data_IF_201488452596
#
_entry.id   IF_201488452596
#
_cell.length_a   1.000
_cell.length_b   1.000
_cell.length_c   1.000
_cell.angle_alpha   90.00
_cell.angle_beta   90.00
_cell.angle_gamma   90.00
#
_symmetry.space_group_name_H-M   'P 1'
#
loop_
_entity.id
_entity.type
_entity.pdbx_description
1 polymer ?
#
# COMPACT_ATOMS: atom_id res chain seq x y z
N UNK A 1 37.79 -2.44 5.62
CA UNK A 1 37.76 -2.99 4.06
C UNK A 1 36.71 -2.80 3.74
N UNK A 2 36.63 -1.59 3.14
CA UNK A 2 35.90 -1.10 1.93
C UNK A 2 35.46 -1.97 0.53
N UNK A 3 34.56 -2.22 0.40
CA UNK A 3 33.85 -2.97 -0.18
C UNK A 3 33.72 -2.30 -2.14
N UNK A 4 34.66 -2.19 -2.62
CA UNK A 4 34.79 -1.67 -3.85
C UNK A 4 34.15 -3.00 -5.42
N UNK A 5 32.79 -2.86 -5.74
CA UNK A 5 32.61 -3.64 -7.12
C UNK A 5 33.61 -3.32 -7.79
N UNK A 6 34.00 -4.33 -8.47
CA UNK A 6 34.93 -4.40 -10.14
C UNK A 6 33.96 -4.25 -11.00
N UNK A 7 33.83 -2.90 -11.24
CA UNK A 7 32.77 -2.32 -12.61
C UNK A 7 33.53 -2.69 -14.03
N UNK A 8 33.05 -3.99 -14.23
CA UNK A 8 33.41 -4.51 -15.94
C UNK A 8 32.86 -3.21 -16.60
N UNK A 9 33.99 -2.81 -17.44
CA UNK A 9 33.37 -1.78 -18.85
C UNK A 9 33.37 -2.30 -19.79
N UNK A 10 33.20 -4.00 -20.07
CA UNK A 10 33.26 -4.73 -21.37
C UNK A 10 31.54 -4.92 -21.84
N UNK A 11 30.24 -4.05 -20.81
CA UNK A 11 29.08 -4.12 -21.48
C UNK A 11 28.09 -3.39 -22.68
N UNK A 12 29.28 -3.21 -23.52
CA UNK A 12 28.83 -2.09 -24.11
C UNK A 12 29.06 -2.02 -25.79
N UNK A 13 29.45 -3.77 -26.42
CA UNK A 13 29.56 -3.83 -27.88
C UNK A 13 29.02 -4.36 -28.85
N UNK A 14 27.60 -4.38 -28.77
CA UNK A 14 26.96 -5.48 -29.81
C UNK A 14 25.35 -5.02 -29.44
N UNK A 15 24.73 -3.98 -29.16
CA UNK A 15 23.26 -3.25 -28.94
C UNK A 15 23.51 -2.78 -30.03
N UNK A 16 23.59 -3.23 -31.36
CA UNK A 16 22.39 -2.60 -32.28
C UNK A 16 21.04 -2.39 -32.57
N UNK A 17 20.47 -1.32 -31.41
CA UNK A 17 19.26 -1.56 -31.17
C UNK A 17 18.62 -0.41 -32.25
N UNK A 18 18.08 -1.51 -33.36
CA UNK A 18 17.45 -1.08 -34.45
C UNK A 18 15.87 0.03 -33.90
N UNK A 19 16.00 1.01 -33.70
CA UNK A 19 14.42 1.71 -34.55
C UNK A 19 13.62 1.31 -34.79
N UNK A 20 12.66 0.52 -33.69
CA UNK A 20 11.69 0.81 -34.05
C UNK A 20 10.53 1.43 -32.96
N UNK A 21 11.09 2.33 -32.38
CA UNK A 21 10.16 2.58 -31.33
C UNK A 21 9.45 3.89 -31.87
N UNK A 22 8.95 3.88 -32.58
CA UNK A 22 7.55 4.94 -32.82
C UNK A 22 6.29 4.25 -32.95
N UNK A 23 5.57 3.93 -31.49
CA UNK A 23 4.19 3.94 -30.95
C UNK A 23 3.72 4.58 -29.83
N UNK A 24 3.29 5.94 -29.93
CA UNK A 24 2.43 6.22 -29.09
C UNK A 24 2.43 6.88 -27.85
N UNK A 25 2.95 7.81 -27.87
CA UNK A 25 3.02 9.21 -26.47
C UNK A 25 1.99 9.97 -26.39
N UNK A 26 1.03 9.29 -26.58
CA UNK A 26 -0.56 10.03 -26.25
C UNK A 26 -1.77 9.74 -25.12
N UNK A 27 -0.46 9.38 -24.24
CA UNK A 27 -0.92 8.60 -22.71
C UNK A 27 -0.59 9.93 -21.89
N UNK A 28 -0.76 11.05 -21.88
CA UNK A 28 -0.77 12.23 -20.06
C UNK A 28 -1.68 11.50 -19.92
N UNK A 29 -1.97 10.45 -19.36
CA UNK A 29 -2.01 10.40 -18.25
C UNK A 29 -1.78 10.76 -16.82
N UNK A 30 -2.20 11.83 -16.63
CA UNK A 30 -1.95 12.62 -15.17
C UNK A 30 -2.15 11.72 -14.34
N UNK A 31 -0.82 11.26 -13.85
CA UNK A 31 -0.82 9.85 -12.85
C UNK A 31 -1.44 11.53 -11.44
N UNK A 32 -2.03 11.22 -10.45
CA UNK A 32 -3.20 11.75 -9.57
C UNK A 32 -1.63 11.45 -8.79
N UNK A 33 -0.86 12.09 -8.36
CA UNK A 33 0.24 12.01 -7.59
C UNK A 33 -0.40 11.83 -6.36
N UNK A 34 -0.73 9.79 -5.72
CA UNK A 34 -1.19 9.87 -4.55
C UNK A 34 -0.02 9.76 -3.67
N UNK A 35 1.43 10.57 -3.70
CA UNK A 35 2.58 10.87 -3.48
C UNK A 35 2.59 10.46 -1.71
N UNK A 36 1.02 10.87 -1.13
CA UNK A 36 1.11 11.28 0.39
C UNK A 36 0.95 9.73 1.18
N UNK A 37 0.55 8.53 0.01
CA UNK A 37 0.25 6.91 0.59
C UNK A 37 1.23 5.95 1.25
N UNK A 38 2.38 5.77 0.25
CA UNK A 38 3.61 5.61 0.57
C UNK A 38 4.63 5.95 1.53
N UNK A 39 4.32 6.77 1.97
CA UNK A 39 5.47 7.77 2.74
C UNK A 39 5.03 7.46 4.44
N UNK A 40 3.63 7.22 4.67
CA UNK A 40 2.95 7.58 6.23
C UNK A 40 4.26 6.74 7.15
N UNK A 41 4.41 8.34 7.73
CA UNK A 41 5.06 7.67 9.24
C UNK A 41 3.94 7.87 10.30
N UNK A 42 4.60 7.32 11.17
CA UNK A 42 3.54 6.66 12.10
C UNK A 42 4.17 7.20 13.91
N UNK A 43 4.16 7.58 14.69
CA UNK A 43 4.26 8.26 15.61
C UNK A 43 4.32 7.30 16.88
N UNK A 44 5.65 6.59 17.18
CA UNK A 44 5.82 5.73 18.68
C UNK A 44 5.12 6.35 19.84
N UNK A 45 3.95 5.39 19.95
CA UNK A 45 3.12 5.26 21.52
C UNK A 45 4.18 5.13 22.46
N UNK A 46 5.34 5.14 22.19
CA UNK A 46 5.90 5.19 23.30
C UNK A 46 7.20 5.86 24.16
N UNK A 47 7.41 6.64 22.66
CA UNK A 47 8.82 7.92 22.82
C UNK A 47 8.07 8.95 21.76
N UNK A 48 6.87 8.39 20.98
CA UNK A 48 7.05 10.31 20.00
C UNK A 48 7.75 10.43 19.12
N UNK A 49 8.51 9.18 19.06
CA UNK A 49 9.20 9.15 17.68
C UNK A 49 8.70 9.35 16.44
N UNK A 50 9.03 9.60 14.88
CA UNK A 50 8.41 9.80 13.81
C UNK A 50 9.11 7.71 13.18
N UNK A 51 8.06 7.26 12.68
CA UNK A 51 8.80 5.68 12.33
C UNK A 51 7.81 5.46 11.18
N UNK A 52 8.27 4.85 10.49
CA UNK A 52 7.50 4.19 8.96
C UNK A 52 6.46 3.38 9.71
N UNK A 53 5.63 3.35 8.95
CA UNK A 53 4.30 2.60 9.08
C UNK A 53 4.72 1.34 9.39
N UNK A 54 5.48 0.57 8.59
CA UNK A 54 6.38 -0.79 8.21
C UNK A 54 7.13 -0.90 8.87
N UNK A 55 7.74 -0.05 10.07
CA UNK A 55 8.79 -0.54 10.74
C UNK A 55 8.25 -1.58 12.11
N UNK A 56 8.58 -2.67 12.19
CA UNK A 56 8.12 -3.42 13.11
C UNK A 56 8.70 -3.70 14.22
N UNK A 57 9.92 -2.39 14.47
CA UNK A 57 10.33 -2.27 15.81
C UNK A 57 10.97 -0.58 15.38
N UNK A 58 10.71 -0.20 16.57
CA UNK A 58 11.60 1.71 16.91
C UNK A 58 12.38 1.79 16.63
N UNK A 59 12.97 2.98 16.19
CA UNK A 59 14.69 2.75 15.69
C UNK A 59 15.62 3.56 17.23
N UNK A 60 14.24 4.80 17.69
CA UNK A 60 14.59 5.51 18.82
C UNK A 60 14.83 4.31 20.24
N UNK A 61 13.61 3.88 20.67
CA UNK A 61 13.14 3.38 21.78
C UNK A 61 13.57 1.70 22.13
N UNK A 62 13.65 0.92 20.67
CA UNK A 62 13.28 -0.34 20.51
C UNK A 62 12.15 -1.08 20.99
N UNK A 63 10.83 -0.51 21.01
CA UNK A 63 9.56 -0.91 21.24
C UNK A 63 9.45 -1.12 19.99
N UNK A 64 8.35 -2.65 19.43
CA UNK A 64 7.45 -3.45 19.06
C UNK A 64 6.27 -2.40 18.64
N UNK A 65 6.08 -2.19 17.36
CA UNK A 65 4.85 -1.70 16.88
C UNK A 65 3.79 -2.92 16.36
N UNK A 66 2.69 -2.77 17.80
CA UNK A 66 1.30 -3.72 17.31
C UNK A 66 0.70 -3.01 16.79
N UNK A 67 0.99 -3.19 15.33
CA UNK A 67 -0.53 -2.91 14.32
C UNK A 67 -1.51 -3.24 14.29
N UNK A 68 -2.60 -2.47 15.32
CA UNK A 68 -4.32 -3.41 15.11
C UNK A 68 -4.56 -2.56 13.68
N UNK A 69 -4.43 -2.92 12.65
CA UNK A 69 -5.73 -2.84 11.82
C UNK A 69 -6.85 -3.14 11.75
N UNK A 70 -7.54 -2.61 12.72
CA UNK A 70 -9.14 -2.35 11.90
C UNK A 70 -9.63 -2.58 10.78
N UNK A 71 -10.00 -3.50 10.18
CA UNK A 71 -10.61 -3.81 9.06
C UNK A 71 -11.76 -3.01 8.75
N UNK A 72 -11.95 -2.14 9.13
CA UNK A 72 -13.37 -0.68 9.37
C UNK A 72 -12.96 0.75 9.01
N UNK A 73 -11.97 0.90 9.10
CA UNK A 73 -11.76 2.35 9.29
C UNK A 73 -11.87 3.11 8.21
N UNK A 74 -11.01 2.29 6.74
CA UNK A 74 -11.14 2.51 5.29
C UNK A 74 -12.58 2.49 4.44
N UNK A 75 -12.95 1.62 5.12
CA UNK A 75 -14.67 1.77 4.21
C UNK A 75 -15.82 2.78 4.08
N UNK A 76 -15.86 3.30 3.12
CA UNK A 76 -16.90 4.37 3.12
C UNK A 76 -18.40 4.27 3.42
N UNK A 77 -19.23 4.81 3.93
CA UNK A 77 -20.11 4.26 4.90
C UNK A 77 -21.42 3.75 3.55
N UNK A 78 -21.17 3.51 2.31
CA UNK A 78 -22.29 2.70 1.58
C UNK A 78 -21.89 1.20 2.02
N UNK A 79 -20.85 1.01 2.39
CA UNK A 79 -20.31 -0.36 2.38
C UNK A 79 -20.88 -0.77 3.77
N UNK A 80 -21.09 -0.22 5.15
CA UNK A 80 -21.49 -0.59 5.95
C UNK A 80 -23.16 -0.76 5.63
N UNK A 81 -23.66 0.32 4.77
CA UNK A 81 -25.08 -0.06 5.00
C UNK A 81 -25.43 -1.48 3.86
N UNK A 82 -24.27 -1.83 3.22
CA UNK A 82 -24.84 -3.12 2.46
C UNK A 82 -24.68 -4.20 3.05
N UNK A 83 -23.73 -4.17 4.45
CA UNK A 83 -23.33 -5.43 4.82
C UNK A 83 -24.82 -5.34 6.03
N UNK A 84 -25.36 -4.08 6.66
CA UNK A 84 -26.01 -4.12 7.68
C UNK A 84 -27.67 -4.96 6.75
N UNK A 85 -27.84 -4.37 5.72
CA UNK A 85 -28.39 -4.86 5.00
C UNK A 85 -29.00 -6.23 4.34
N UNK A 86 -27.87 -6.57 4.10
CA UNK A 86 -27.35 -8.29 3.63
C UNK A 86 -27.91 -8.97 5.01
N UNK A 87 -27.43 -8.41 6.73
CA UNK A 87 -27.82 -9.29 7.56
C UNK A 87 -29.09 -9.12 7.85
N UNK A 88 -30.06 -7.98 7.99
CA UNK A 88 -31.71 -7.64 7.90
C UNK A 88 -32.36 -8.61 7.14
N UNK A 89 -31.77 -8.95 5.94
CA UNK A 89 -32.67 -10.02 4.66
C UNK A 89 -32.49 -11.13 4.80
N UNK A 90 -31.61 -11.42 5.67
CA UNK A 90 -31.10 -13.24 5.95
C UNK A 90 -32.25 -13.05 7.56
N UNK A 91 -32.34 -12.23 8.45
CA UNK A 91 -32.68 -12.62 9.55
C UNK A 91 -34.47 -12.52 9.09
N UNK A 92 -34.57 -11.62 8.18
CA UNK A 92 -36.42 -11.38 7.70
C UNK A 92 -36.52 -12.42 7.17
N UNK A 93 -35.96 -13.46 6.66
CA UNK A 93 -36.03 -14.65 5.41
C UNK A 93 -35.96 -15.56 6.38
N UNK A 94 -35.56 -16.15 7.48
CA UNK A 94 -35.71 -16.72 8.57
C UNK A 94 -36.75 -16.85 9.13
N UNK A 95 -37.09 -15.25 9.61
CA UNK A 95 -38.38 -14.71 10.57
C UNK A 95 -39.86 -15.60 9.79
N UNK A 96 -39.24 -15.42 8.27
CA UNK A 96 -40.96 -15.60 7.28
C UNK A 96 -40.80 -17.35 7.26
N UNK A 97 -39.57 -17.59 7.15
CA UNK A 97 -39.84 -19.04 6.98
C UNK A 97 -39.57 -20.18 8.30
N UNK A 98 -40.32 -19.59 9.32
CA UNK A 98 -40.47 -19.50 10.69
C UNK A 98 -41.82 -19.95 11.44
N UNK A 99 -42.47 -18.88 10.52
CA UNK A 99 -44.12 -18.09 10.28
C UNK A 99 -44.84 -19.20 9.62
#
# INVERSE_FOLDING_TARGET
MAWRPPYDDDWMADADYGDDLEENLDDEDELEDDEDEENATVECPKCGADMYEDAVRCPLCGEYFVRRHTIWQDKPLWWKLVGLLGIIAVLWSLSLAMR
#
